data_IF_893815313668
#
_entry.id   IF_893815313668
#
_cell.length_a   1.000
_cell.length_b   1.000
_cell.length_c   1.000
_cell.angle_alpha   90.00
_cell.angle_beta   90.00
_cell.angle_gamma   90.00
#
_symmetry.space_group_name_H-M   'P 1'
#
loop_
_entity.id
_entity.type
_entity.pdbx_description
1 polymer ?
#
# COMPACT_ATOMS: atom_id res chain seq x y z
N UNK A 1 -3.05 -1.75 22.88
CA UNK A 1 -2.92 -1.70 21.49
C UNK A 1 -3.88 -1.38 21.28
N UNK A 2 -4.14 0.34 20.61
CA UNK A 2 -5.34 0.20 19.82
C UNK A 2 -5.47 -0.10 18.35
N UNK A 3 -5.81 -1.08 17.79
CA UNK A 3 -6.21 -1.50 16.70
C UNK A 3 -6.95 -0.46 16.03
N UNK A 4 -6.46 0.57 15.30
CA UNK A 4 -6.25 2.01 14.55
C UNK A 4 -5.88 1.28 13.08
N UNK A 5 -6.88 2.20 12.67
CA UNK A 5 -7.05 1.71 10.80
C UNK A 5 -5.47 2.84 10.84
N UNK A 6 -4.74 2.81 10.03
CA UNK A 6 -3.62 3.75 9.27
C UNK A 6 -4.08 4.06 7.98
N UNK A 7 -3.74 5.26 7.57
CA UNK A 7 -3.84 5.90 5.84
C UNK A 7 -2.04 6.69 5.92
N UNK A 8 -1.41 5.87 4.93
CA UNK A 8 -0.20 5.72 4.17
C UNK A 8 0.00 6.65 3.29
N UNK A 9 0.55 8.00 3.31
CA UNK A 9 0.59 8.77 2.22
C UNK A 9 2.11 8.67 1.47
N UNK A 10 2.04 8.63 0.61
CA UNK A 10 3.80 8.29 0.00
C UNK A 10 4.24 9.70 -1.13
N UNK A 11 4.99 10.32 -1.31
CA UNK A 11 5.47 11.20 -2.68
C UNK A 11 6.24 10.80 -3.03
N UNK A 12 6.39 10.26 -4.27
CA UNK A 12 7.61 10.21 -4.91
C UNK A 12 8.34 11.28 -5.50
N UNK A 13 9.60 10.69 -5.96
CA UNK A 13 10.60 11.49 -6.92
C UNK A 13 9.91 11.94 -8.28
N UNK A 14 9.20 11.49 -8.56
CA UNK A 14 7.93 12.15 -10.01
C UNK A 14 6.86 13.15 -9.25
N UNK A 15 7.04 13.47 -7.92
CA UNK A 15 5.84 14.45 -7.86
C UNK A 15 4.41 13.48 -7.79
N UNK A 16 4.68 12.33 -7.85
CA UNK A 16 3.35 11.54 -7.66
C UNK A 16 2.83 11.24 -6.24
N UNK A 17 2.30 11.45 -5.70
CA UNK A 17 1.31 11.11 -4.71
C UNK A 17 0.26 9.99 -4.40
N UNK A 18 0.38 9.12 -3.89
CA UNK A 18 -0.57 7.56 -3.54
C UNK A 18 -0.70 7.21 -2.29
N UNK A 19 -1.21 6.31 -2.27
CA UNK A 19 -1.02 5.50 -1.10
C UNK A 19 -1.93 4.17 -0.21
N UNK A 20 -2.19 4.08 0.74
CA UNK A 20 -2.82 3.03 0.86
C UNK A 20 -4.17 3.01 2.57
N UNK A 21 -5.18 3.14 2.45
CA UNK A 21 -6.09 3.14 4.04
C UNK A 21 -5.29 1.88 4.48
N UNK A 22 -5.05 1.37 5.57
CA UNK A 22 -5.02 0.13 6.15
C UNK A 22 -6.29 -0.08 7.27
N UNK A 23 -6.90 -0.87 6.95
CA UNK A 23 -7.58 -1.21 8.12
C UNK A 23 -6.78 -1.90 9.70
N UNK A 24 -5.41 -2.21 9.92
CA UNK A 24 -4.44 -2.66 10.79
C UNK A 24 -3.37 -1.66 10.77
N UNK A 25 -2.73 -1.60 11.84
CA UNK A 25 -1.66 -1.03 11.91
C UNK A 25 -0.62 -1.84 11.01
N UNK A 26 0.27 -1.23 10.68
CA UNK A 26 1.69 -2.07 9.62
C UNK A 26 2.15 -2.91 11.14
N UNK A 27 2.51 -4.39 10.82
CA UNK A 27 2.95 -5.04 11.77
C UNK A 27 4.26 -6.21 11.24
N UNK A 28 4.88 -6.98 11.57
CA UNK A 28 5.60 -7.84 11.12
C UNK A 28 4.51 -9.20 11.19
N UNK A 29 4.75 -10.04 9.93
CA UNK A 29 3.43 -10.93 9.70
C UNK A 29 3.84 -12.01 8.84
N UNK A 30 3.69 -13.12 9.28
CA UNK A 30 4.57 -14.50 8.35
C UNK A 30 2.95 -14.82 6.97
N UNK A 31 1.75 -14.00 7.77
CA UNK A 31 0.27 -14.40 6.32
C UNK A 31 0.39 -12.79 6.23
N UNK A 32 -0.95 -12.84 5.08
CA UNK A 32 -1.31 -12.00 4.92
C UNK A 32 -2.29 -11.23 5.95
N UNK A 33 -2.58 -10.02 6.45
CA UNK A 33 -3.82 -10.18 7.89
C UNK A 33 -4.38 -8.72 7.35
N UNK A 34 -5.47 -8.24 7.66
CA UNK A 34 -6.50 -6.75 7.45
C UNK A 34 -8.07 -7.27 7.12
N UNK A 35 -8.69 -6.33 6.63
CA UNK A 35 -10.00 -6.32 6.61
C UNK A 35 -10.10 -6.05 4.88
N UNK A 36 -11.33 -6.39 4.58
CA UNK A 36 -11.86 -5.73 3.01
C UNK A 36 -12.08 -3.93 3.00
N UNK A 37 -11.48 -3.15 4.69
CA UNK A 37 -11.39 -1.78 4.17
C UNK A 37 -10.20 -1.73 3.95
N UNK A 38 -9.10 -1.98 3.86
CA UNK A 38 -8.10 -1.88 3.30
C UNK A 38 -8.63 -1.35 1.86
N UNK A 39 -7.51 -0.06 1.63
CA UNK A 39 -7.56 0.21 0.09
C UNK A 39 -6.70 0.75 -0.76
N UNK A 40 -6.12 1.24 -1.51
CA UNK A 40 -4.81 1.80 -1.72
C UNK A 40 -5.66 2.85 -3.06
N UNK A 41 -4.75 3.94 -2.98
CA UNK A 41 -5.49 5.23 -4.17
C UNK A 41 -4.15 5.93 -4.37
N UNK A 42 -4.56 6.57 -5.42
CA UNK A 42 -3.79 7.70 -6.23
C UNK A 42 -4.45 9.09 -5.71
N UNK A 43 -3.78 10.25 -5.48
CA UNK A 43 -4.02 11.60 -5.20
C UNK A 43 -3.90 12.61 -6.01
N UNK A 44 -2.15 12.64 -6.77
CA UNK A 44 -2.03 13.87 -7.56
C UNK A 44 -0.88 12.56 -9.09
N UNK A 45 -1.02 13.29 -9.62
CA UNK A 45 -1.76 14.25 -10.57
C UNK A 45 -3.38 13.52 -10.46
N UNK A 46 -3.31 12.77 -10.43
CA UNK A 46 -5.09 11.80 -10.69
C UNK A 46 -5.36 11.45 -9.29
N UNK A 47 -6.53 11.44 -9.03
CA UNK A 47 -7.53 11.36 -7.64
C UNK A 47 -8.18 9.51 -8.18
N UNK A 48 -8.32 8.49 -7.42
CA UNK A 48 -8.60 7.18 -7.58
C UNK A 48 -8.78 6.46 -6.40
N UNK A 49 -9.65 5.88 -5.89
CA UNK A 49 -9.39 4.76 -4.98
C UNK A 49 -9.56 3.28 -5.74
N UNK A 50 -8.82 2.71 -5.03
CA UNK A 50 -9.01 0.81 -5.69
C UNK A 50 -9.58 0.50 -4.31
N UNK A 51 -10.83 -0.29 -4.31
CA UNK A 51 -11.49 -1.02 -3.21
C UNK A 51 -11.39 -2.68 -3.58
N UNK A 52 -11.22 -3.45 -2.05
CA UNK A 52 -11.57 -4.60 -2.41
C UNK A 52 -12.14 -5.25 -3.13
N UNK A 53 -11.83 -6.28 -4.15
CA UNK A 53 -12.57 -6.77 -5.15
C UNK A 53 -13.28 -8.07 -4.45
N UNK A 54 -13.00 -8.62 -3.39
CA UNK A 54 -14.06 -9.28 -3.35
C UNK A 54 -13.21 -11.52 -3.64
N UNK A 55 -11.95 -10.83 -4.45
CA UNK A 55 -11.36 -12.28 -4.96
C UNK A 55 -10.28 -12.66 -4.25
N UNK A 56 -9.17 -12.20 -3.12
CA UNK A 56 -9.02 -12.96 -2.09
C UNK A 56 -8.38 -11.97 -0.65
N UNK A 57 -8.10 -12.26 0.03
CA UNK A 57 -7.58 -11.76 1.35
C UNK A 57 -6.13 -11.29 1.58
N UNK A 58 -5.73 -10.92 0.02
CA UNK A 58 -3.85 -11.04 0.89
C UNK A 58 -3.88 -8.98 0.87
N UNK A 59 -4.94 -8.59 2.00
CA UNK A 59 -4.49 -6.94 2.18
C UNK A 59 -3.29 -6.50 2.64
N UNK A 60 -2.44 -7.27 4.02
CA UNK A 60 -1.34 -6.40 4.35
C UNK A 60 -0.67 -7.47 4.82
N UNK A 61 0.84 -7.06 4.47
CA UNK A 61 1.90 -7.77 4.68
C UNK A 61 3.00 -7.13 5.39
N UNK A 62 3.81 -7.44 6.63
CA UNK A 62 5.18 -6.60 6.92
C UNK A 62 5.99 -8.03 7.26
N UNK A 63 6.78 -7.68 6.82
CA UNK A 63 8.46 -8.53 7.26
C UNK A 63 9.20 -7.30 7.37
N UNK A 64 10.44 -7.74 7.91
CA UNK A 64 11.23 -7.30 8.67
C UNK A 64 12.46 -6.42 7.30
N UNK A 65 12.13 -6.95 6.23
CA UNK A 65 13.20 -6.03 5.27
C UNK A 65 12.18 -5.47 4.22
N UNK A 66 10.76 -5.34 4.63
CA UNK A 66 9.65 -4.55 3.47
C UNK A 66 8.34 -4.32 4.51
N UNK A 67 7.20 -3.81 3.68
CA UNK A 67 5.85 -3.94 3.78
C UNK A 67 5.30 -3.99 2.47
N UNK A 68 4.23 -5.02 2.50
CA UNK A 68 3.59 -4.64 0.93
C UNK A 68 1.62 -4.84 1.17
N UNK A 69 1.28 -4.27 0.40
CA UNK A 69 -0.06 -4.09 0.22
C UNK A 69 -1.08 -4.66 -0.77
N UNK A 70 -2.07 -5.49 -0.88
CA UNK A 70 -2.33 -6.14 -2.35
C UNK A 70 -1.43 -6.75 -3.13
N UNK A 71 -2.10 -8.21 -2.76
CA UNK A 71 -1.37 -9.25 -3.81
C UNK A 71 -2.02 -10.08 -4.77
N UNK A 72 -1.54 -11.16 -5.04
CA UNK A 72 -2.42 -12.45 -5.52
C UNK A 72 -2.59 -12.28 -7.59
N UNK A 73 -1.09 -11.57 -7.77
CA UNK A 73 -0.69 -11.39 -9.30
C UNK A 73 0.77 -11.86 -9.29
N UNK A 74 1.11 -12.23 -8.04
CA UNK A 74 2.67 -12.13 -8.23
C UNK A 74 3.16 -11.21 -7.77
N UNK A 75 2.68 -10.09 -7.59
CA UNK A 75 3.67 -8.66 -8.08
C UNK A 75 2.95 -7.94 -6.28
N UNK A 76 3.00 -7.00 -5.61
CA UNK A 76 2.07 -5.94 -4.57
C UNK A 76 1.49 -4.90 -5.07
N UNK A 77 0.33 -4.54 -4.88
CA UNK A 77 -0.27 -3.62 -5.76
C UNK A 77 0.84 -2.30 -4.64
N UNK A 78 1.03 -2.25 -3.81
CA UNK A 78 2.16 -1.07 -3.34
C UNK A 78 3.38 -1.97 -2.50
N UNK A 79 4.49 -1.68 -2.41
CA UNK A 79 5.31 -2.53 -1.57
C UNK A 79 6.86 -1.51 -1.45
N UNK A 80 7.22 -1.28 -0.08
CA UNK A 80 8.29 -0.57 0.23
C UNK A 80 9.56 -1.16 0.89
N UNK A 81 10.43 -0.91 0.65
CA UNK A 81 11.66 -1.66 1.07
C UNK A 81 12.14 -1.18 2.93
N UNK A 82 12.85 -1.24 3.60
CA UNK A 82 13.35 -1.67 4.52
C UNK A 82 13.84 -0.04 5.18
N UNK A 83 14.34 0.94 3.96
CA UNK A 83 15.03 2.34 4.20
C UNK A 83 13.93 2.75 3.76
N UNK A 84 12.53 2.47 3.53
CA UNK A 84 11.01 3.29 3.35
C UNK A 84 12.02 4.51 1.97
N UNK A 85 12.28 4.08 0.78
CA UNK A 85 13.66 5.20 0.29
C UNK A 85 12.93 4.39 -1.31
N UNK A 86 12.77 3.05 -1.29
CA UNK A 86 12.40 1.88 -2.90
C UNK A 86 10.93 1.77 -2.45
N UNK A 87 10.17 2.36 -3.56
CA UNK A 87 8.73 1.20 -3.58
C UNK A 87 8.33 0.32 -4.82
N UNK A 88 7.93 -0.25 -4.97
CA UNK A 88 7.35 -0.89 -6.29
C UNK A 88 5.76 -0.89 -5.86
N UNK A 89 5.14 -0.68 -7.40
CA UNK A 89 3.53 -0.57 -7.27
C UNK A 89 3.20 -1.79 -8.52
N UNK A 90 2.18 -2.94 -8.95
CA UNK A 90 1.85 -3.34 -9.41
C UNK A 90 0.41 -3.42 -9.74
N UNK A 91 0.08 -3.52 -10.78
CA UNK A 91 -1.42 -4.32 -10.88
C UNK A 91 -2.14 -5.58 -9.77
N UNK A 92 -2.72 -5.78 -8.96
CA UNK A 92 -2.71 -7.32 -8.10
C UNK A 92 -4.36 -7.07 -8.05
N UNK A 93 -4.37 -8.07 -7.74
CA UNK A 93 -6.26 -9.14 -7.37
C UNK A 93 -6.72 -8.85 -6.61
N UNK A 94 -5.87 -8.17 -5.43
CA UNK A 94 -6.78 -8.11 -4.35
C UNK A 94 -7.57 -6.55 -4.49
N UNK A 95 -6.90 -5.71 -5.05
CA UNK A 95 -7.79 -4.61 -5.41
C UNK A 95 -7.66 -4.21 -6.98
N UNK A 96 -7.70 -4.91 -8.12
CA UNK A 96 -7.56 -4.46 -9.02
C UNK A 96 -6.95 -3.37 -9.61
N UNK A 97 -5.62 -3.36 -9.21
CA UNK A 97 -5.20 -1.59 -9.46
C UNK A 97 -4.24 -1.34 -10.60
N UNK A 98 -4.24 0.04 -11.12
CA UNK A 98 -2.64 -0.22 -12.21
C UNK A 98 -1.48 0.42 -11.11
N UNK A 99 -0.81 0.47 -11.47
CA UNK A 99 0.12 0.98 -10.94
C UNK A 99 0.40 2.64 -10.29
N UNK A 100 0.36 2.60 -9.39
CA UNK A 100 0.11 4.12 -8.65
C UNK A 100 1.11 4.75 -8.82
N UNK A 101 2.43 4.49 -9.24
CA UNK A 101 3.17 5.67 -9.98
C UNK A 101 3.67 5.48 -11.26
N UNK A 102 3.82 6.27 -12.23
CA UNK A 102 4.13 5.96 -13.58
C UNK A 102 4.80 5.52 -13.91
N UNK A 103 5.88 4.57 -13.22
CA UNK A 103 6.56 3.45 -12.89
C UNK A 103 6.46 2.57 -12.08
N UNK A 104 6.92 1.46 -12.25
CA UNK A 104 6.61 0.17 -11.55
C UNK A 104 7.69 0.53 -10.18
N UNK A 105 9.02 0.95 -10.76
CA UNK A 105 9.65 1.53 -9.41
C UNK A 105 9.62 2.42 -9.03
N UNK A 106 10.00 3.43 -7.94
CA UNK A 106 10.02 4.36 -7.47
C UNK A 106 10.39 4.72 -6.40
N UNK A 107 11.26 5.83 -6.18
CA UNK A 107 11.99 6.49 -4.89
C UNK A 107 11.24 7.51 -3.62
N UNK A 108 10.59 7.23 -3.04
CA UNK A 108 9.91 7.39 -2.12
C UNK A 108 10.95 8.86 -1.50
N UNK A 109 10.60 10.10 -1.98
CA UNK A 109 10.65 11.52 -0.89
C UNK A 109 10.19 11.94 -0.02
N UNK A 110 8.56 11.38 0.44
CA UNK A 110 8.25 11.86 1.96
C UNK A 110 7.12 10.62 1.92
N UNK A 111 7.13 10.23 3.38
CA UNK A 111 6.35 8.87 3.63
C UNK A 111 5.44 9.59 4.93
N UNK A 112 4.36 9.74 5.16
CA UNK A 112 3.31 10.04 6.17
C UNK A 112 2.66 8.86 6.52
N UNK A 113 2.42 8.81 7.79
CA UNK A 113 1.67 7.81 7.90
C UNK A 113 0.72 8.76 9.62
N UNK A 114 -0.67 8.54 9.06
CA UNK A 114 -1.51 8.78 9.90
C UNK A 114 -2.76 8.05 10.59
N UNK A 115 -2.61 7.85 11.89
CA UNK A 115 -3.43 7.24 12.70
C UNK A 115 -5.13 7.68 13.19
N UNK A 116 -5.96 7.34 13.53
CA UNK A 116 -7.41 7.66 13.63
C UNK A 116 -7.84 7.27 15.54
N UNK A 117 -7.47 7.84 16.38
CA UNK A 117 -7.76 8.06 17.83
C UNK A 117 -9.53 8.44 18.26
#
# INVERSE_FOLDING_TARGET
>A
STDSPALIVIKDALDEVFGAFLSHPLRPSETFYGTGETFLFMLHPRFKCFRWTGENSFFIKGDLDSFAIGGGSGHFGLWVDENLYLGRSSPCFTFNNCCLSETDDFRIVELEVWTFG
#
